data_IF_689101342356
#
_entry.id   IF_689101342356
#
_cell.length_a   1.000
_cell.length_b   1.000
_cell.length_c   1.000
_cell.angle_alpha   90.00
_cell.angle_beta   90.00
_cell.angle_gamma   90.00
#
_symmetry.space_group_name_H-M   'P 1'
#
loop_
_entity.id
_entity.type
_entity.pdbx_description
1 polymer ?
#
# COMPACT_ATOMS: atom_id res chain seq x y z
N UNK A 1 -21.50 17.13 -1.74
CA UNK A 1 -21.57 15.73 -0.91
C UNK A 1 -20.84 15.66 -0.17
N UNK A 2 -21.14 15.06 0.85
CA UNK A 2 -20.60 14.89 2.56
C UNK A 2 -19.69 13.85 2.54
N UNK A 3 -18.43 14.46 2.48
CA UNK A 3 -17.58 13.49 2.85
C UNK A 3 -17.60 11.78 3.42
N UNK A 4 -16.95 11.18 3.26
CA UNK A 4 -17.11 9.89 4.42
C UNK A 4 -16.58 9.73 5.30
N UNK A 5 -15.48 10.60 5.73
CA UNK A 5 -13.99 10.63 6.37
C UNK A 5 -13.73 12.09 6.73
N UNK A 6 -12.97 12.25 7.84
CA UNK A 6 -12.34 13.70 8.09
C UNK A 6 -10.85 13.52 7.56
N UNK A 7 -10.36 14.48 7.34
CA UNK A 7 -9.29 14.54 6.37
C UNK A 7 -8.30 15.45 6.93
N UNK A 8 -7.27 15.27 7.24
CA UNK A 8 -6.36 16.57 7.57
C UNK A 8 -6.39 17.48 6.89
N UNK A 9 -6.04 18.89 7.51
CA UNK A 9 -5.77 20.27 6.73
C UNK A 9 -4.13 20.02 6.27
N UNK A 10 -3.68 20.57 5.50
CA UNK A 10 -1.95 20.39 4.80
C UNK A 10 -1.34 20.94 5.49
N UNK A 11 -0.06 20.47 6.02
CA UNK A 11 0.52 21.12 7.90
C UNK A 11 1.49 22.36 6.71
N UNK A 12 1.86 23.22 7.18
CA UNK A 12 3.02 24.25 6.43
C UNK A 12 4.86 23.18 6.38
N UNK A 13 5.13 22.44 7.50
CA UNK A 13 6.23 21.64 7.72
C UNK A 13 6.33 20.52 6.75
N UNK A 14 4.86 20.16 6.28
CA UNK A 14 4.52 18.92 5.47
C UNK A 14 5.86 19.18 4.01
N UNK A 15 6.69 18.42 3.68
CA UNK A 15 7.32 18.59 2.08
C UNK A 15 5.69 18.32 1.39
N UNK A 16 5.86 18.94 0.45
CA UNK A 16 5.36 18.95 -0.91
C UNK A 16 4.37 18.03 -1.31
N UNK A 17 5.15 16.62 -1.24
CA UNK A 17 4.71 15.28 -1.65
C UNK A 17 3.38 14.63 -0.52
N UNK A 18 3.61 15.29 0.82
CA UNK A 18 2.69 15.15 1.49
C UNK A 18 1.42 15.22 1.34
N UNK A 19 0.99 16.16 0.94
CA UNK A 19 -0.55 16.98 0.41
C UNK A 19 -1.07 16.37 -0.38
N UNK A 20 -0.52 15.27 -1.60
CA UNK A 20 -0.78 14.56 -2.12
C UNK A 20 -1.80 13.45 -1.81
N UNK A 21 -1.42 13.07 -0.48
CA UNK A 21 -1.82 11.90 0.12
C UNK A 21 -2.94 12.58 1.18
N UNK A 22 -3.05 13.63 1.10
CA UNK A 22 -3.81 14.41 1.93
C UNK A 22 -5.62 13.41 2.14
N UNK A 23 -5.55 13.06 1.10
CA UNK A 23 -7.05 11.88 0.89
C UNK A 23 -6.86 10.70 1.12
N UNK A 24 -5.95 10.11 1.03
CA UNK A 24 -5.21 8.86 1.65
C UNK A 24 -5.06 8.10 0.04
N UNK A 25 -5.21 6.35 0.12
CA UNK A 25 -4.86 5.80 -1.13
C UNK A 25 -5.38 4.12 -0.57
N UNK A 26 -5.40 3.35 -1.21
CA UNK A 26 -5.70 1.96 -0.47
C UNK A 26 -4.42 0.92 -0.86
N UNK A 27 -4.97 -0.09 0.07
CA UNK A 27 -3.55 -0.94 0.15
C UNK A 27 -3.80 -2.15 0.86
N UNK A 28 -2.77 -3.55 0.57
CA UNK A 28 -3.12 -4.47 1.34
C UNK A 28 -2.24 -4.17 2.42
N UNK A 29 -2.98 -4.59 3.51
CA UNK A 29 -1.72 -4.85 4.61
C UNK A 29 -2.02 -6.70 5.19
N UNK A 30 -0.71 -6.96 5.42
CA UNK A 30 -0.57 -7.91 5.51
C UNK A 30 -0.92 -8.76 7.03
N UNK A 31 -1.32 -10.22 7.17
CA UNK A 31 -1.33 -10.69 8.67
C UNK A 31 -0.83 -10.01 9.40
N UNK A 32 -1.32 -10.51 10.79
CA UNK A 32 -0.83 -9.46 12.19
C UNK A 32 0.78 -9.91 11.72
N UNK A 33 1.33 -11.59 12.16
CA UNK A 33 2.72 -12.36 11.94
C UNK A 33 3.14 -11.81 10.81
N UNK A 34 3.32 -11.41 9.85
CA UNK A 34 4.14 -10.58 8.47
C UNK A 34 3.78 -9.34 9.21
N UNK A 35 3.32 -8.52 9.33
CA UNK A 35 3.26 -7.43 9.81
C UNK A 35 4.00 -7.21 10.39
N UNK A 36 4.45 -7.64 11.99
CA UNK A 36 5.43 -7.88 13.30
C UNK A 36 6.25 -7.84 12.84
N UNK A 37 6.92 -8.94 11.77
CA UNK A 37 8.21 -9.38 11.24
C UNK A 37 8.44 -7.72 10.26
N UNK A 38 7.57 -7.13 9.24
CA UNK A 38 8.17 -6.69 8.56
C UNK A 38 8.47 -5.27 9.24
N UNK A 39 7.41 -4.71 10.01
CA UNK A 39 7.90 -3.34 11.20
C UNK A 39 8.80 -3.49 11.75
N UNK A 40 9.43 -4.87 12.34
CA UNK A 40 10.34 -5.01 13.29
C UNK A 40 11.90 -4.56 12.51
N UNK A 41 11.89 -4.73 11.18
CA UNK A 41 13.13 -4.62 10.12
C UNK A 41 12.42 -3.27 9.85
N UNK A 42 11.41 -2.78 9.41
CA UNK A 42 11.39 -1.52 9.26
C UNK A 42 11.70 -0.45 10.65
N UNK A 43 11.21 -1.09 11.59
CA UNK A 43 11.80 0.42 12.54
C UNK A 43 13.41 0.04 12.70
N UNK A 44 14.07 -1.02 12.84
CA UNK A 44 15.90 -1.19 12.45
C UNK A 44 16.36 -0.48 11.86
N UNK A 45 15.89 -0.67 10.47
CA UNK A 45 16.69 0.16 8.81
C UNK A 45 16.30 1.03 8.34
N UNK A 46 14.92 1.81 8.85
CA UNK A 46 14.23 2.92 8.30
C UNK A 46 12.95 3.49 9.32
N UNK A 47 13.84 3.73 10.40
CA UNK A 47 12.76 4.14 11.52
C UNK A 47 12.02 5.41 10.92
N UNK A 48 12.00 5.94 10.22
CA UNK A 48 11.14 7.12 9.64
C UNK A 48 10.17 6.70 8.66
N UNK A 49 10.20 6.12 7.65
CA UNK A 49 9.71 5.15 6.79
C UNK A 49 7.91 4.19 7.67
N UNK A 50 8.78 3.11 8.89
CA UNK A 50 8.42 2.95 9.88
C UNK A 50 7.67 3.95 10.71
N UNK A 51 7.44 5.12 11.15
CA UNK A 51 6.82 5.97 12.02
C UNK A 51 5.73 6.70 10.79
N UNK A 52 5.75 6.37 9.74
CA UNK A 52 4.44 6.78 8.41
C UNK A 52 3.47 5.73 8.65
N UNK A 53 3.69 4.55 7.77
CA UNK A 53 2.50 3.92 7.80
C UNK A 53 3.18 2.20 8.16
N UNK A 54 2.67 1.41 8.61
CA UNK A 54 2.95 0.27 8.59
C UNK A 54 3.04 -0.58 7.58
N UNK A 55 3.74 -1.68 7.52
CA UNK A 55 3.91 -2.31 6.40
C UNK A 55 2.89 -2.99 5.54
N UNK A 56 3.01 -2.56 4.58
CA UNK A 56 1.86 -2.86 3.31
C UNK A 56 2.10 -2.41 2.26
N UNK A 57 1.23 -2.90 0.87
CA UNK A 57 1.37 -2.93 -0.31
C UNK A 57 0.47 -1.84 -0.85
N UNK A 58 1.32 -0.74 -0.96
CA UNK A 58 0.68 0.68 -1.54
C UNK A 58 -0.66 -0.20 -3.46
N UNK A 59 -1.64 0.00 -3.65
CA UNK A 59 -2.25 -0.26 -4.92
C UNK A 59 -2.39 0.82 -5.47
N UNK A 60 -2.90 1.98 -4.66
CA UNK A 60 -3.61 3.00 -6.28
C UNK A 60 -2.43 4.29 -5.81
N UNK A 61 -2.45 5.21 -6.55
CA UNK A 61 -2.52 6.53 -6.69
C UNK A 61 -3.28 6.95 -5.39
N UNK A 62 -2.30 8.38 -4.61
CA UNK A 62 -3.44 8.91 -3.80
C UNK A 62 -4.82 9.46 -4.35
N UNK A 63 -5.65 9.68 -3.38
CA UNK A 63 -6.84 9.89 -3.75
C UNK A 63 -6.92 11.77 -4.34
N UNK A 64 -7.36 12.23 -5.40
CA UNK A 64 -7.59 13.57 -5.64
C UNK A 64 -8.26 14.48 -4.84
N UNK A 65 -9.13 14.07 -4.33
CA UNK A 65 -10.63 14.35 -3.56
C UNK A 65 -10.80 13.65 -2.61
N UNK A 66 -11.64 14.21 -1.35
CA UNK A 66 -12.25 13.19 -0.39
C UNK A 66 -13.08 12.07 -0.54
N UNK A 67 -13.43 11.51 -0.43
CA UNK A 67 -14.32 10.29 -0.77
C UNK A 67 -15.40 10.15 -0.01
N UNK A 68 -16.48 10.72 -0.87
CA UNK A 68 -17.93 10.55 -0.16
C UNK A 68 -18.51 8.74 0.02
N UNK A 69 -19.92 9.14 0.37
CA UNK A 69 -20.43 7.76 0.76
C UNK A 69 -21.01 7.13 -0.23
N UNK A 70 -21.52 8.01 -1.66
CA UNK A 70 -21.87 7.26 -2.51
C UNK A 70 -20.56 6.64 -3.56
N UNK A 71 -19.63 7.18 -3.83
CA UNK A 71 -18.20 6.47 -3.97
C UNK A 71 -17.79 5.47 -3.60
N UNK A 72 -17.59 5.56 -1.68
CA UNK A 72 -17.49 4.24 -1.16
C UNK A 72 -18.44 2.98 -1.23
N UNK A 73 -19.46 3.39 -1.38
CA UNK A 73 -20.49 2.23 -1.76
C UNK A 73 -20.12 1.61 -3.49
N UNK A 74 -19.21 2.74 -4.05
CA UNK A 74 -19.16 2.35 -5.38
C UNK A 74 -17.59 1.25 -5.62
N UNK A 75 -17.40 1.65 -4.84
CA UNK A 75 -15.41 0.97 -4.52
C UNK A 75 -15.95 -0.28 -3.98
N UNK A 76 -16.86 -0.25 -2.96
CA UNK A 76 -17.60 -1.54 -2.43
C UNK A 76 -17.64 -3.08 -3.18
N UNK A 77 -18.65 -2.35 -4.35
CA UNK A 77 -18.78 -3.26 -5.53
C UNK A 77 -17.72 -3.62 -6.27
N UNK A 78 -16.91 -2.93 -6.74
CA UNK A 78 -15.99 -3.19 -7.34
C UNK A 78 -14.67 -4.13 -6.91
N UNK A 79 -14.66 -3.81 -5.60
CA UNK A 79 -13.86 -5.26 -5.18
C UNK A 79 -14.58 -6.23 -4.62
N UNK A 80 -15.91 -6.11 -4.45
CA UNK A 80 -16.71 -7.29 -4.29
C UNK A 80 -16.69 -8.33 -5.65
N UNK A 81 -16.18 -7.47 -7.03
CA UNK A 81 -15.90 -7.91 -8.12
C UNK A 81 -15.23 -9.20 -8.46
N UNK A 82 -14.12 -8.62 -7.31
CA UNK A 82 -12.28 -9.24 -7.54
C UNK A 82 -12.67 -10.60 -6.99
N UNK A 83 -11.92 -11.64 -7.15
CA UNK A 83 -11.42 -12.45 -6.59
C UNK A 83 -10.41 -12.38 -5.45
N UNK A 84 -10.88 -12.87 -4.49
CA UNK A 84 -9.94 -13.22 -2.93
C UNK A 84 -9.28 -14.16 -3.69
N UNK A 85 -7.83 -13.81 -3.49
CA UNK A 85 -6.53 -14.83 -3.97
C UNK A 85 -5.30 -14.84 -3.20
N UNK A 86 -4.68 -16.00 -3.26
CA UNK A 86 -2.69 -16.46 -2.35
C UNK A 86 -2.22 -15.43 -3.12
N UNK A 87 -1.93 -14.36 -2.05
CA UNK A 87 -0.75 -13.62 -2.15
C UNK A 87 0.88 -14.01 -1.62
N UNK A 88 1.65 -13.81 -2.57
CA UNK A 88 2.95 -14.38 -2.17
C UNK A 88 3.90 -12.88 -2.05
N UNK A 89 4.96 -13.06 -0.92
CA UNK A 89 5.78 -12.11 -0.54
C UNK A 89 7.35 -12.43 -0.36
N UNK A 90 8.18 -11.74 -1.04
CA UNK A 90 9.63 -11.77 -1.09
C UNK A 90 10.07 -12.79 -1.80
N UNK A 91 11.25 -12.99 -2.17
CA UNK A 91 12.68 -12.23 -1.35
C UNK A 91 12.54 -11.04 -1.75
N UNK A 92 13.46 -10.35 -1.04
CA UNK A 92 13.70 -9.05 -0.63
C UNK A 92 15.08 -8.71 -1.87
N UNK A 93 14.59 -7.16 -2.46
CA UNK A 93 15.16 -6.77 -3.78
C UNK A 93 15.54 -5.57 -3.19
N UNK A 94 16.71 -5.10 -4.20
CA UNK A 94 16.26 -3.52 -4.36
C UNK A 94 15.31 -3.30 -5.49
N UNK A 95 14.60 -2.11 -4.08
CA UNK A 95 13.70 -1.48 -5.08
C UNK A 95 13.92 -0.56 -6.80
N UNK A 96 13.24 -0.65 -7.72
CA UNK A 96 13.79 0.01 -9.08
C UNK A 96 13.83 1.05 -9.07
N UNK A 97 15.17 1.58 -9.68
CA UNK A 97 15.34 3.49 -9.60
C UNK A 97 15.95 4.39 -8.37
N UNK A 98 15.49 3.99 -7.36
CA UNK A 98 15.90 4.56 -6.59
C UNK A 98 16.64 3.32 -5.09
N UNK A 99 17.15 4.35 -4.49
CA UNK A 99 17.84 3.58 -3.35
C UNK A 99 16.36 2.85 -2.17
N UNK A 100 16.82 1.54 -1.66
CA UNK A 100 15.81 1.00 -0.86
C UNK A 100 15.53 -0.64 -0.97
N UNK A 101 15.56 -1.07 0.05
CA UNK A 101 14.93 -2.74 -0.27
C UNK A 101 13.21 -2.76 0.51
N UNK A 102 13.13 -3.77 -0.66
CA UNK A 102 11.73 -4.17 -0.91
C UNK A 102 11.68 -5.37 -0.57
N UNK A 103 10.39 -6.41 -0.16
CA UNK A 103 9.60 -7.59 -0.64
C UNK A 103 9.00 -7.85 -1.51
N UNK A 104 9.04 -8.41 -2.52
CA UNK A 104 8.52 -8.54 -4.00
C UNK A 104 7.01 -9.17 -3.69
N UNK A 105 6.13 -8.89 -4.56
CA UNK A 105 4.76 -9.42 -4.12
C UNK A 105 4.07 -9.95 -5.66
N UNK A 106 3.78 -11.07 -5.27
CA UNK A 106 2.64 -11.79 -6.44
C UNK A 106 1.82 -12.40 -6.28
N UNK A 107 0.95 -12.75 -6.98
CA UNK A 107 1.33 -12.98 -8.36
C UNK A 107 0.83 -11.49 -8.90
N UNK A 108 1.54 -10.65 -9.88
CA UNK A 108 1.58 -9.33 -10.04
C UNK A 108 0.29 -9.06 -10.97
N UNK A 109 0.05 -9.82 -12.03
CA UNK A 109 -1.52 -9.49 -12.89
C UNK A 109 -2.47 -9.51 -12.23
N UNK A 110 -2.36 -10.14 -10.68
CA UNK A 110 -3.66 -10.27 -9.53
C UNK A 110 -3.93 -9.53 -8.95
N UNK A 111 -3.08 -8.28 -8.72
CA UNK A 111 -2.19 -6.99 -8.01
C UNK A 111 -2.66 -6.35 -9.32
N UNK A 112 -2.29 -6.24 -10.62
CA UNK A 112 -2.67 -4.88 -11.17
C UNK A 112 -3.91 -5.03 -11.55
N UNK A 113 -4.88 -6.30 -11.62
CA UNK A 113 -6.08 -6.19 -12.22
C UNK A 113 -6.58 -5.77 -10.69
N UNK A 114 -6.48 -6.01 -9.85
CA UNK A 114 -6.59 -5.18 -8.62
C UNK A 114 -6.87 -3.66 -8.33
N UNK A 115 -5.92 -3.27 -8.72
CA UNK A 115 -5.13 -2.26 -9.32
C UNK A 115 -6.27 -1.42 -9.94
N UNK A 116 -6.29 -1.75 -11.20
CA UNK A 116 -7.23 -1.42 -12.20
C UNK A 116 -8.28 -1.06 -11.97
N UNK A 117 -9.25 -1.71 -11.24
CA UNK A 117 -10.37 -2.06 -10.96
C UNK A 117 -10.76 -0.53 -10.03
N UNK A 118 -9.95 -0.43 -8.78
CA UNK A 118 -10.02 0.55 -7.69
C UNK A 118 -9.38 1.51 -8.65
N UNK A 119 -8.76 1.98 -9.63
CA UNK A 119 -8.16 3.24 -9.96
C UNK A 119 -9.01 3.28 -11.30
N UNK A 120 -10.01 2.27 -11.61
CA UNK A 120 -10.98 2.92 -12.86
C UNK A 120 -12.62 3.43 -11.55
N UNK A 121 -12.62 3.34 -10.37
CA UNK A 121 -13.54 3.89 -9.73
C UNK A 121 -13.66 5.45 -9.91
N UNK A 122 -15.20 6.11 -9.78
CA UNK A 122 -14.87 7.51 -9.84
C UNK A 122 -14.56 8.23 -9.15
N UNK A 123 -13.78 8.14 -7.73
CA UNK A 123 -12.97 8.80 -7.30
C UNK A 123 -11.04 8.94 -7.70
N UNK A 124 -10.86 8.38 -8.39
CA UNK A 124 -9.62 8.77 -9.05
C UNK A 124 -9.66 9.84 -10.48
N UNK A 125 -11.06 9.89 -10.77
CA UNK A 125 -11.41 11.12 -12.03
C UNK A 125 -10.53 12.27 -11.76
N UNK A 126 -9.24 12.21 -12.66
CA UNK A 126 -8.59 13.43 -12.61
C UNK A 126 -7.41 13.00 -11.38
N UNK A 127 -7.14 12.20 -11.06
CA UNK A 127 -6.23 11.74 -10.52
C UNK A 127 -5.03 11.98 -11.22
N UNK A 128 -3.43 12.41 -10.29
CA UNK A 128 -2.27 12.30 -11.20
C UNK A 128 -1.66 11.60 -11.68
N UNK A 129 -1.61 10.83 -13.02
CA UNK A 129 -0.70 9.61 -13.14
C UNK A 129 0.15 9.13 -12.62
N UNK A 130 0.97 7.60 -12.38
CA UNK A 130 1.72 7.03 -11.75
C UNK A 130 3.01 7.66 -12.19
N UNK A 131 4.26 8.04 -11.06
CA UNK A 131 5.42 8.53 -12.03
C UNK A 131 6.29 7.61 -11.99
N UNK A 132 5.87 6.05 -11.68
CA UNK A 132 6.93 5.03 -12.24
C UNK A 132 5.84 3.93 -12.22
N UNK A 133 6.47 3.00 -13.04
CA UNK A 133 5.41 1.38 -13.69
C UNK A 133 5.08 1.22 -12.33
N UNK A 134 4.13 0.57 -12.27
CA UNK A 134 3.01 -0.61 -11.30
C UNK A 134 3.70 -1.79 -10.88
N UNK A 135 4.81 -1.63 -9.65
CA UNK A 135 5.74 -2.74 -9.02
C UNK A 135 5.26 -3.18 -7.78
N UNK A 136 4.15 -4.10 -7.62
CA UNK A 136 3.86 -4.38 -6.10
C UNK A 136 4.62 -4.91 -5.13
N UNK A 137 4.95 -4.62 -3.93
CA UNK A 137 6.08 -4.27 -3.25
C UNK A 137 5.48 -3.75 -1.85
N UNK A 138 6.36 -4.59 -0.49
CA UNK A 138 5.91 -4.18 0.78
C UNK A 138 7.86 -3.61 1.15
N UNK A 139 8.04 -2.19 1.67
CA UNK A 139 8.86 -1.68 1.75
C UNK A 139 9.29 -2.40 3.31
N UNK A 140 11.09 -2.47 3.19
CA UNK A 140 11.95 -3.04 3.89
C UNK A 140 12.49 -1.55 4.64
N UNK A 141 12.91 -0.64 3.69
CA UNK A 141 13.71 0.54 3.64
C UNK A 141 13.96 1.54 2.53
N UNK A 142 13.35 2.85 2.46
CA UNK A 142 13.46 3.42 1.42
C UNK A 142 13.98 4.86 1.46
N UNK A 143 13.85 5.62 2.76
CA UNK A 143 15.06 6.95 2.76
C UNK A 143 16.26 6.51 3.56
N UNK A 144 17.10 5.72 2.47
CA UNK A 144 18.48 4.71 2.50
C UNK A 144 19.54 5.54 1.76
N UNK A 145 20.64 5.54 2.08
CA UNK A 145 21.80 5.50 0.75
C UNK A 145 21.80 4.41 -0.29
N UNK A 146 22.47 4.78 -1.32
CA UNK A 146 23.01 3.82 -1.88
C UNK A 146 23.41 2.29 -1.51
N UNK A 147 24.86 2.68 -0.95
CA UNK A 147 25.42 2.09 0.01
C UNK A 147 24.57 0.96 0.90
N UNK A 148 24.05 1.86 1.47
CA UNK A 148 23.15 1.20 3.20
C UNK A 148 21.85 0.25 2.30
N UNK A 149 21.47 0.70 0.98
CA UNK A 149 20.76 -0.38 -0.08
C UNK A 149 21.37 -1.59 0.46
N UNK A 150 22.39 -1.65 -0.05
CA UNK A 150 23.44 -3.12 -0.36
C UNK A 150 23.08 -3.75 0.82
N UNK A 151 23.91 -3.17 1.84
CA UNK A 151 24.11 -3.92 3.47
C UNK A 151 22.94 -4.43 3.74
N UNK A 152 22.06 -3.96 3.62
CA UNK A 152 20.53 -3.90 4.37
C UNK A 152 19.89 -5.33 3.82
N UNK A 153 20.53 -5.09 2.36
CA UNK A 153 20.18 -6.56 1.17
C UNK A 153 20.71 -7.67 1.25
N UNK A 154 22.05 -7.49 2.00
CA UNK A 154 22.97 -8.44 2.08
C UNK A 154 22.60 -9.21 3.37
N UNK A 155 22.11 -8.01 4.45
CA UNK A 155 21.56 -8.93 5.55
C UNK A 155 20.57 -9.42 5.46
N UNK A 156 19.19 -8.90 4.81
CA UNK A 156 17.71 -9.08 5.19
C UNK A 156 17.45 -10.69 4.35
N UNK A 157 18.75 -10.56 3.14
CA UNK A 157 18.48 -12.06 2.37
C UNK A 157 18.99 -13.61 3.18
N UNK A 158 20.21 -13.43 4.40
CA UNK A 158 20.06 -14.71 5.30
C UNK A 158 18.85 -14.34 5.75
N UNK A 159 17.57 -13.63 6.07
CA UNK A 159 16.16 -14.17 7.02
C UNK A 159 15.50 -14.95 6.38
N UNK A 160 15.65 -15.34 5.14
CA UNK A 160 14.61 -16.00 4.71
C UNK A 160 13.13 -15.51 4.28
N UNK A 161 13.01 -14.43 3.78
CA UNK A 161 11.83 -13.58 3.97
C UNK A 161 11.10 -13.91 2.92
N UNK A 162 10.24 -15.01 2.75
CA UNK A 162 8.88 -15.30 1.32
C UNK A 162 7.90 -16.11 2.52
N UNK A 163 6.72 -15.82 2.00
CA UNK A 163 5.84 -16.95 2.55
C UNK A 163 4.46 -16.23 1.26
N UNK A 164 3.37 -16.76 2.22
CA UNK A 164 2.11 -16.40 1.25
C UNK A 164 0.88 -15.92 2.44
N UNK A 165 0.26 -15.00 1.92
CA UNK A 165 -1.47 -15.45 2.48
C UNK A 165 -2.38 -14.73 1.72
N UNK A 166 -3.97 -15.03 2.59
CA UNK A 166 -4.61 -14.81 1.98
C UNK A 166 -5.38 -13.61 1.58
N UNK A 167 -5.23 -13.06 0.55
CA UNK A 167 -5.73 -11.58 0.30
C UNK A 167 -7.38 -11.36 0.28
N UNK A 168 -7.76 -10.66 1.01
CA UNK A 168 -9.79 -11.05 0.77
C UNK A 168 -10.04 -9.69 1.18
N UNK A 169 -9.24 -8.42 1.38
CA UNK A 169 -9.53 -7.78 2.05
C UNK A 169 -8.33 -6.19 1.79
N UNK A 170 -8.89 -5.40 1.13
CA UNK A 170 -8.54 -4.09 1.12
C UNK A 170 -8.96 -3.11 1.40
N UNK A 171 -7.80 -1.86 2.29
CA UNK A 171 -8.23 -0.87 3.32
C UNK A 171 -7.43 0.13 2.95
N UNK A 172 -8.50 1.00 3.06
CA UNK A 172 -8.29 2.47 2.99
C UNK A 172 -7.89 2.94 3.99
N UNK A 173 -6.59 3.74 3.89
CA UNK A 173 -6.09 4.75 4.98
C UNK A 173 -5.75 5.93 4.85
N UNK A 174 -5.96 7.29 6.16
CA UNK A 174 -6.05 8.35 5.48
C UNK A 174 -4.64 8.59 6.34
N UNK A 175 -3.68 9.81 5.74
CA UNK A 175 -2.83 10.55 7.37
C UNK A 175 -3.74 11.28 8.15
N UNK A 176 -2.54 11.47 9.43
CA UNK A 176 -3.27 12.10 10.44
C UNK A 176 -2.40 13.63 9.89
N UNK A 177 -2.21 14.56 11.15
CA UNK A 177 -2.17 15.55 11.25
C UNK A 177 -0.09 15.96 11.22
N UNK A 178 0.41 14.37 11.67
CA UNK A 178 1.63 14.00 11.45
C UNK A 178 1.97 13.55 10.71
N UNK A 179 1.44 13.08 9.71
CA UNK A 179 1.32 12.28 8.12
C UNK A 179 1.93 10.46 8.96
N UNK A 180 0.51 10.24 9.81
CA UNK A 180 0.82 8.77 9.93
C UNK A 180 -0.57 8.21 9.60
N UNK A 181 -0.44 7.14 8.82
CA UNK A 181 -1.66 6.35 8.27
C UNK A 181 -2.15 5.24 8.89
N UNK A 182 -3.63 5.96 9.40
CA UNK A 182 -4.43 4.78 9.67
C UNK A 182 -5.34 4.85 9.06
N UNK A 183 -5.97 3.79 9.43
CA UNK A 183 -6.97 2.72 8.75
C UNK A 183 -8.26 3.23 9.04
N UNK A 184 -9.42 3.76 7.73
CA UNK A 184 -10.21 4.07 8.34
C UNK A 184 -11.20 3.28 7.59
N UNK A 185 -11.17 2.92 6.55
CA UNK A 185 -12.22 1.45 6.16
C UNK A 185 -11.75 0.24 5.71
N UNK A 186 -12.26 -0.68 5.19
CA UNK A 186 -12.02 -1.81 5.00
C UNK A 186 -12.61 -2.55 4.40
N UNK A 187 -12.81 -2.76 2.84
CA UNK A 187 -13.62 -3.53 1.83
C UNK A 187 -12.94 -5.28 1.67
N UNK A 188 -14.36 -5.81 1.46
CA UNK A 188 -13.61 -7.35 1.26
C UNK A 188 -13.74 -7.55 0.03
N UNK A 189 -12.72 -8.03 -0.97
CA UNK A 189 -12.96 -9.06 -2.41
C UNK A 189 -13.93 -10.11 -2.20
N UNK A 190 -14.45 -10.44 -3.38
CA UNK A 190 -15.37 -11.27 -3.49
C UNK A 190 -14.72 -13.06 -3.40
N UNK A 191 -15.60 -13.84 -3.07
CA UNK A 191 -15.38 -15.18 -2.73
C UNK A 191 -14.84 -15.45 -4.06
N UNK A 192 -14.21 -16.41 -3.88
CA UNK A 192 -13.50 -17.08 -5.41
C UNK A 192 -15.03 -18.51 -5.75
N UNK A 193 -14.88 -18.14 -6.81
CA UNK A 193 -16.41 -18.73 -7.64
C UNK A 193 -15.28 -19.67 -7.80
N UNK A 194 -15.26 -21.42 -6.75
CA UNK A 194 -15.14 -22.43 -7.15
C UNK A 194 -15.13 -22.62 -8.72
N UNK A 195 -13.51 -23.31 -9.10
CA UNK A 195 -13.99 -24.08 -10.28
C UNK A 195 -14.50 -24.96 -10.08
N UNK A 196 -15.59 -25.40 -10.66
CA UNK A 196 -16.34 -26.52 -10.81
C UNK A 196 -15.35 -27.68 -11.66
#
# INVERSE_FOLDING_TARGET
MTPAFSYPEPQPEWPSWYSEYRYGAFYLFPPPDVMHRVNALRSHYDPTSAAICEAHVSLTVPLPRPLDVATLAHVTECLAAQPAFSLEWGPPRVYPGVPGVVLDIAPMERVSALVAALEGCPCFRGAAPRRYAFSPHMTIAEFVSEARTQEILAEVRELGLHGAWWCSEVVYAIPDAAFRFHERWRGRLGSQQGEG
#
